data_IF_620301463702
#
_entry.id   IF_620301463702
#
_cell.length_a   1.000
_cell.length_b   1.000
_cell.length_c   1.000
_cell.angle_alpha   90.00
_cell.angle_beta   90.00
_cell.angle_gamma   90.00
#
_symmetry.space_group_name_H-M   'P 1'
#
loop_
_entity.id
_entity.type
_entity.pdbx_description
1 polymer ?
#
# COMPACT_ATOMS: atom_id res chain seq x y z
N UNK A 1 -3.43 2.87 -22.05
CA UNK A 1 -5.08 3.10 -22.35
C UNK A 1 -5.38 4.62 -21.14
N UNK A 2 -5.64 5.73 -21.64
CA UNK A 2 -5.98 6.65 -20.73
C UNK A 2 -7.59 6.54 -20.44
N UNK A 3 -7.87 7.83 -19.71
CA UNK A 3 -9.38 7.68 -19.25
C UNK A 3 -10.20 8.40 -20.63
N UNK A 4 -9.36 8.88 -21.84
CA UNK A 4 -9.87 9.11 -22.95
C UNK A 4 -10.28 7.56 -23.71
N UNK A 5 -9.24 6.95 -23.97
CA UNK A 5 -9.28 5.37 -24.48
C UNK A 5 -10.44 4.25 -23.99
N UNK A 6 -10.95 5.15 -22.59
CA UNK A 6 -11.86 4.18 -22.05
C UNK A 6 -13.41 5.19 -21.44
N UNK A 7 -14.03 5.94 -22.55
CA UNK A 7 -15.34 7.08 -21.83
C UNK A 7 -16.20 6.95 -20.92
N UNK A 8 -16.20 7.35 -19.93
CA UNK A 8 -17.71 7.07 -18.78
C UNK A 8 -18.10 8.06 -18.37
N UNK A 9 -18.78 9.06 -19.32
CA UNK A 9 -19.19 10.53 -18.96
C UNK A 9 -20.11 10.41 -17.67
N UNK A 10 -20.69 9.50 -17.50
CA UNK A 10 -21.90 9.58 -16.37
C UNK A 10 -20.76 9.56 -15.38
N UNK A 11 -19.94 8.60 -15.04
CA UNK A 11 -18.88 8.57 -13.77
C UNK A 11 -17.78 9.63 -13.58
N UNK A 12 -18.01 10.49 -14.25
CA UNK A 12 -17.16 11.74 -14.38
C UNK A 12 -17.17 12.48 -12.60
N UNK A 13 -18.97 12.44 -12.40
CA UNK A 13 -18.79 13.41 -11.18
C UNK A 13 -18.76 12.41 -10.13
N UNK A 14 -18.84 11.22 -9.95
CA UNK A 14 -18.07 10.16 -8.88
C UNK A 14 -16.80 9.89 -8.77
N UNK A 15 -16.48 10.15 -9.75
CA UNK A 15 -14.20 10.29 -10.01
C UNK A 15 -14.19 11.53 -9.67
N UNK A 16 -14.51 12.55 -8.98
CA UNK A 16 -14.43 13.97 -9.01
C UNK A 16 -15.27 13.36 -7.29
N UNK A 17 -15.76 12.93 -6.78
CA UNK A 17 -16.37 13.23 -5.57
C UNK A 17 -15.51 11.97 -4.60
N UNK A 18 -15.18 11.15 -5.45
CA UNK A 18 -14.18 10.00 -5.16
C UNK A 18 -12.56 10.79 -4.45
N UNK A 19 -12.32 11.22 -5.52
CA UNK A 19 -10.94 12.54 -5.77
C UNK A 19 -11.37 13.09 -4.04
N UNK A 20 -12.22 13.80 -3.97
CA UNK A 20 -12.51 15.01 -2.59
C UNK A 20 -12.51 13.48 -1.67
N UNK A 21 -13.10 12.88 -1.54
CA UNK A 21 -13.18 11.93 -0.47
C UNK A 21 -11.96 11.49 0.34
N UNK A 22 -11.17 10.98 -1.13
CA UNK A 22 -10.02 10.15 -0.16
C UNK A 22 -8.97 11.50 0.04
N UNK A 23 -8.85 12.76 -0.11
CA UNK A 23 -7.58 13.44 -0.14
C UNK A 23 -8.27 14.43 0.93
N UNK A 24 -9.37 14.48 0.76
CA UNK A 24 -10.12 16.04 2.30
C UNK A 24 -11.11 15.42 2.95
N UNK A 25 -12.05 14.07 2.71
CA UNK A 25 -12.65 13.22 3.53
C UNK A 25 -11.79 12.40 4.30
N UNK A 26 -12.45 10.68 4.61
CA UNK A 26 -11.69 9.93 5.50
C UNK A 26 -10.41 9.16 5.25
N UNK A 27 -10.45 9.84 3.39
CA UNK A 27 -9.23 8.83 2.71
C UNK A 27 -9.52 7.22 2.36
N UNK A 28 -10.90 7.43 2.84
CA UNK A 28 -11.06 5.69 2.44
C UNK A 28 -12.38 5.65 1.92
N UNK A 29 -12.51 4.70 0.94
CA UNK A 29 -13.90 4.36 0.16
C UNK A 29 -14.41 3.29 -0.22
N UNK A 30 -15.62 2.74 -0.17
CA UNK A 30 -15.14 1.46 -0.79
C UNK A 30 -17.07 1.65 -2.27
N UNK A 31 -16.35 1.47 -3.18
CA UNK A 31 -17.34 1.54 -4.38
C UNK A 31 -17.60 -0.07 -4.39
N UNK A 32 -19.18 -0.40 -4.33
CA UNK A 32 -20.06 -1.97 -4.29
C UNK A 32 -21.12 -2.13 -6.43
N UNK A 33 -21.26 -2.95 -6.25
CA UNK A 33 -22.39 -2.79 -7.37
C UNK A 33 -22.30 -3.50 -8.56
N UNK A 34 -20.59 -3.64 -8.55
CA UNK A 34 -20.14 -4.40 -9.86
C UNK A 34 -20.33 -6.09 -9.80
N UNK A 35 -20.65 -6.45 -10.51
CA UNK A 35 -21.02 -8.56 -10.88
C UNK A 35 -19.95 -8.86 -11.14
N UNK A 36 -18.81 -9.53 -10.90
CA UNK A 36 -17.77 -10.00 -11.67
C UNK A 36 -18.09 -11.17 -12.72
N UNK A 37 -18.95 -12.11 -12.20
CA UNK A 37 -19.49 -13.04 -12.82
C UNK A 37 -20.68 -12.85 -14.07
N UNK A 38 -20.39 -11.38 -14.65
CA UNK A 38 -20.88 -10.79 -15.50
C UNK A 38 -19.88 -10.87 -16.69
N UNK A 39 -18.72 -11.02 -15.94
CA UNK A 39 -17.78 -10.44 -17.34
C UNK A 39 -16.38 -11.69 -17.46
N UNK A 40 -15.48 -11.99 -18.51
CA UNK A 40 -14.78 -12.75 -18.20
C UNK A 40 -13.47 -11.55 -17.91
N UNK A 41 -12.53 -12.60 -17.13
CA UNK A 41 -11.16 -12.07 -16.04
C UNK A 41 -10.25 -11.04 -17.22
N UNK A 42 -10.37 -10.64 -18.44
CA UNK A 42 -9.75 -10.05 -18.51
C UNK A 42 -10.55 -8.36 -18.91
N UNK A 43 -12.03 -8.89 -19.35
CA UNK A 43 -12.92 -7.91 -19.36
C UNK A 43 -12.49 -6.86 -17.84
N UNK A 44 -12.84 -7.54 -16.66
CA UNK A 44 -12.50 -7.39 -15.52
C UNK A 44 -11.65 -6.65 -15.08
N UNK A 45 -10.12 -6.52 -15.58
CA UNK A 45 -8.89 -6.28 -15.52
C UNK A 45 -8.95 -4.55 -16.27
N UNK A 46 -9.47 -4.98 -17.52
CA UNK A 46 -10.16 -3.81 -18.47
C UNK A 46 -10.62 -2.74 -17.94
N UNK A 47 -12.31 -3.24 -17.25
CA UNK A 47 -12.83 -2.56 -16.60
C UNK A 47 -12.65 -1.89 -15.72
N UNK A 48 -11.97 -2.74 -14.58
CA UNK A 48 -11.30 -1.95 -13.49
C UNK A 48 -10.18 -1.05 -13.95
N UNK A 49 -9.14 -1.51 -14.21
CA UNK A 49 -7.95 -0.56 -15.09
C UNK A 49 -9.00 1.14 -15.69
N UNK A 50 -9.83 0.58 -16.41
CA UNK A 50 -10.39 1.90 -17.48
C UNK A 50 -11.02 2.65 -16.00
N UNK A 51 -11.89 2.37 -14.89
CA UNK A 51 -12.40 2.82 -13.87
C UNK A 51 -11.42 3.84 -13.35
N UNK A 52 -10.21 3.18 -13.21
CA UNK A 52 -9.05 3.11 -12.01
C UNK A 52 -8.94 4.69 -13.23
N UNK A 53 -8.30 4.65 -14.14
CA UNK A 53 -8.07 6.13 -15.05
C UNK A 53 -8.41 7.12 -14.77
N UNK A 54 -10.11 7.21 -14.61
CA UNK A 54 -11.06 8.09 -14.20
C UNK A 54 -10.66 8.99 -12.70
N UNK A 55 -10.18 8.66 -11.89
CA UNK A 55 -9.40 8.75 -10.87
C UNK A 55 -7.86 9.44 -10.42
N UNK A 56 -6.96 8.30 -11.35
CA UNK A 56 -5.97 9.01 -11.07
C UNK A 56 -4.72 8.36 -12.34
N UNK A 57 -3.91 8.69 -12.41
CA UNK A 57 -2.42 7.94 -13.23
C UNK A 57 -2.17 6.46 -12.32
N UNK A 58 -2.33 5.42 -13.38
CA UNK A 58 -1.47 4.54 -12.60
C UNK A 58 -0.12 4.39 -12.72
N UNK A 59 0.32 3.53 -12.03
CA UNK A 59 1.74 4.02 -11.69
C UNK A 59 2.34 2.36 -10.99
N UNK A 60 3.64 2.09 -11.61
CA UNK A 60 4.16 0.60 -11.60
C UNK A 60 3.85 -0.02 -10.26
N UNK A 61 3.70 -0.91 -9.62
CA UNK A 61 3.52 -1.35 -8.61
C UNK A 61 4.87 -2.60 -8.06
N UNK A 62 5.76 -2.49 -9.26
CA UNK A 62 7.31 -3.61 -8.92
C UNK A 62 8.06 -2.83 -10.12
N UNK A 63 9.22 -3.44 -10.10
CA UNK A 63 10.05 -3.50 -10.64
C UNK A 63 10.19 -3.84 -12.48
N UNK A 64 9.08 -4.89 -12.34
CA UNK A 64 8.68 -5.81 -13.62
C UNK A 64 8.02 -4.57 -14.56
N UNK A 65 7.47 -3.45 -13.98
CA UNK A 65 6.65 -2.38 -14.70
C UNK A 65 5.21 -3.01 -14.31
N UNK A 66 4.83 -3.94 -13.56
CA UNK A 66 3.60 -4.67 -13.47
C UNK A 66 2.59 -3.21 -13.04
N UNK A 67 1.31 -3.38 -13.85
CA UNK A 67 0.70 -1.87 -13.19
C UNK A 67 -0.53 -2.72 -12.24
N UNK A 68 -0.83 -3.54 -12.75
CA UNK A 68 -2.10 -4.11 -12.23
C UNK A 68 -1.58 -6.12 -11.75
N UNK A 69 -1.52 -5.94 -10.61
CA UNK A 69 -1.49 -6.82 -9.33
C UNK A 69 -2.80 -8.17 -9.04
N UNK A 70 -2.47 -8.97 -9.18
CA UNK A 70 -3.16 -10.44 -8.66
C UNK A 70 -2.64 -10.56 -6.84
N UNK A 71 -3.37 -10.83 -5.89
CA UNK A 71 -3.46 -10.63 -4.74
C UNK A 71 -4.20 -11.96 -4.96
N UNK A 72 -3.39 -12.86 -4.46
CA UNK A 72 -3.93 -14.25 -4.37
C UNK A 72 -3.07 -15.37 -3.68
N UNK A 73 -3.30 -16.48 -3.01
CA UNK A 73 -1.85 -16.93 -2.48
C UNK A 73 -1.51 -18.65 -4.11
N UNK A 74 -0.26 -17.89 -3.86
CA UNK A 74 0.54 -19.00 -5.11
C UNK A 74 1.14 -20.18 -4.66
N UNK A 75 1.38 -20.21 -3.33
CA UNK A 75 1.94 -21.02 -2.53
C UNK A 75 1.51 -22.76 -2.91
N UNK A 76 0.25 -22.99 -3.18
CA UNK A 76 -0.17 -23.93 -3.54
C UNK A 76 -0.57 -24.70 -5.15
N UNK A 77 -0.23 -23.33 -6.00
CA UNK A 77 -0.20 -24.08 -7.59
C UNK A 77 1.20 -24.17 -8.23
N UNK A 78 2.36 -24.12 -7.35
CA UNK A 78 3.69 -24.13 -7.21
C UNK A 78 4.28 -24.17 -6.00
N UNK A 79 5.19 -25.13 -5.85
CA UNK A 79 5.78 -25.36 -4.42
C UNK A 79 7.16 -24.81 -4.90
N UNK A 80 6.85 -23.73 -5.64
CA UNK A 80 8.31 -22.31 -5.81
C UNK A 80 8.67 -21.64 -4.41
N UNK A 81 9.43 -21.68 -3.93
CA UNK A 81 9.59 -20.22 -2.46
C UNK A 81 9.74 -19.30 -3.05
N UNK A 82 8.43 -18.60 -2.32
CA UNK A 82 7.78 -17.05 -2.82
C UNK A 82 8.49 -16.16 -2.58
N UNK A 83 9.91 -16.89 -1.15
CA UNK A 83 10.73 -15.89 -0.77
C UNK A 83 11.82 -15.49 -1.81
N UNK A 84 12.38 -16.79 -2.37
CA UNK A 84 13.25 -16.61 -3.05
C UNK A 84 12.82 -16.16 -4.80
N UNK A 85 11.79 -16.07 -4.79
CA UNK A 85 10.81 -15.37 -6.34
C UNK A 85 10.89 -13.61 -6.31
N UNK A 86 10.55 -13.63 -5.08
CA UNK A 86 9.74 -12.43 -4.55
C UNK A 86 10.53 -11.26 -3.06
N UNK A 87 11.27 -11.83 -3.31
CA UNK A 87 12.03 -11.08 -1.52
C UNK A 87 12.39 -11.60 -0.68
N UNK A 88 13.48 -12.32 -0.07
CA UNK A 88 13.13 -12.62 1.38
C UNK A 88 14.70 -12.31 1.66
N UNK A 89 14.37 -12.43 3.12
CA UNK A 89 16.03 -12.18 4.10
C UNK A 89 16.16 -13.36 4.67
N UNK A 90 17.15 -13.92 5.16
CA UNK A 90 17.50 -14.98 5.81
C UNK A 90 16.94 -14.26 7.62
N UNK A 91 16.19 -15.43 8.25
CA UNK A 91 15.88 -14.64 9.93
C UNK A 91 16.67 -15.99 10.89
N UNK A 92 17.72 -15.08 11.18
CA UNK A 92 18.77 -15.70 12.30
C UNK A 92 17.63 -16.11 13.11
N UNK A 93 16.39 -16.18 13.71
CA UNK A 93 15.91 -16.57 15.11
C UNK A 93 14.47 -17.44 14.64
N UNK A 94 14.30 -17.26 13.01
CA UNK A 94 13.20 -18.29 12.44
C UNK A 94 13.89 -19.61 11.59
N UNK A 95 13.72 -20.96 11.43
CA UNK A 95 13.21 -21.37 10.16
C UNK A 95 12.40 -21.22 9.11
N UNK A 96 12.63 -20.45 7.99
CA UNK A 96 12.27 -19.55 7.10
C UNK A 96 12.70 -18.21 6.56
N UNK A 97 11.87 -17.83 5.65
CA UNK A 97 12.70 -16.28 5.28
C UNK A 97 11.65 -15.42 5.46
N UNK A 98 12.54 -14.29 6.11
CA UNK A 98 11.57 -13.03 6.08
C UNK A 98 11.21 -12.26 5.09
N UNK A 99 9.66 -12.77 4.88
CA UNK A 99 9.30 -12.29 3.37
C UNK A 99 9.17 -10.51 3.23
N UNK A 100 9.25 -9.59 2.29
CA UNK A 100 8.64 -8.48 1.99
C UNK A 100 7.17 -8.55 2.23
N UNK A 101 6.82 -7.35 2.31
CA UNK A 101 5.41 -7.20 2.40
C UNK A 101 4.70 -7.51 0.97
N UNK A 102 5.38 -7.30 0.07
CA UNK A 102 5.18 -8.07 -1.64
C UNK A 102 4.89 -8.98 -1.25
N UNK A 103 6.03 -9.99 -0.83
CA UNK A 103 6.29 -11.50 -1.10
C UNK A 103 4.80 -12.01 -0.64
N UNK A 104 4.39 -11.29 0.80
CA UNK A 104 3.32 -11.62 2.00
C UNK A 104 1.99 -11.80 0.96
N UNK A 105 1.60 -10.53 0.03
CA UNK A 105 0.86 -10.56 -0.60
C UNK A 105 0.12 -12.19 -1.72
N UNK A 106 1.58 -12.37 -1.79
CA UNK A 106 1.34 -13.74 -2.97
C UNK A 106 1.06 -14.79 -1.48
N UNK A 107 0.84 -14.53 -0.75
CA UNK A 107 0.34 -15.88 0.54
C UNK A 107 -0.62 -15.73 0.93
N UNK A 108 -1.22 -16.49 2.08
CA UNK A 108 -2.40 -16.80 2.94
C UNK A 108 -1.81 -16.04 4.18
N UNK A 109 -0.64 -15.94 4.42
CA UNK A 109 -0.18 -15.32 5.75
C UNK A 109 -0.85 -13.74 6.25
N UNK A 110 -0.55 -13.36 7.30
CA UNK A 110 -1.04 -12.07 7.85
C UNK A 110 0.22 -11.10 7.28
N UNK A 111 -0.62 -9.95 6.92
CA UNK A 111 -0.18 -9.12 6.11
C UNK A 111 -0.45 -7.74 7.37
N UNK A 112 1.03 -7.61 7.91
CA UNK A 112 1.20 -5.91 9.15
C UNK A 112 0.89 -5.14 8.03
N UNK A 113 0.02 -3.86 9.45
CA UNK A 113 -0.37 -2.59 8.74
C UNK A 113 0.87 -2.13 8.06
N UNK A 114 0.45 -1.29 6.77
CA UNK A 114 1.76 -0.26 6.01
C UNK A 114 1.02 0.73 5.26
N UNK A 115 1.32 1.09 4.17
CA UNK A 115 1.22 2.38 3.17
C UNK A 115 1.98 1.45 2.05
N UNK A 116 1.21 1.63 1.26
CA UNK A 116 1.84 1.62 -0.09
C UNK A 116 2.55 2.49 -0.41
N UNK A 117 3.70 2.29 -1.90
CA UNK A 117 4.33 3.80 -2.40
C UNK A 117 3.14 3.89 -3.25
N UNK A 118 2.23 4.69 -2.67
CA UNK A 118 1.79 5.59 -3.94
C UNK A 118 0.51 5.93 -3.35
N UNK A 119 -0.18 7.55 -4.38
CA UNK A 119 -1.12 8.09 -2.91
C UNK A 119 -2.52 7.33 -3.06
N UNK A 120 -2.86 6.42 -3.78
CA UNK A 120 -3.93 5.82 -3.39
C UNK A 120 -3.87 4.19 -4.30
N UNK A 121 -4.38 3.32 -3.13
CA UNK A 121 -4.24 2.08 -3.40
C UNK A 121 -5.94 1.46 -4.12
N UNK A 122 -6.11 0.92 -5.11
CA UNK A 122 -7.05 0.20 -5.02
C UNK A 122 -7.37 -0.92 -4.98
N UNK A 123 -8.21 -1.78 -4.77
CA UNK A 123 -8.12 -3.22 -4.38
C UNK A 123 -10.11 -3.74 -4.82
N UNK A 124 -9.76 -4.41 -6.39
CA UNK A 124 -11.07 -4.64 -6.81
C UNK A 124 -10.93 -6.45 -6.00
N UNK A 125 -12.04 -6.76 -5.61
CA UNK A 125 -12.66 -8.34 -5.22
C UNK A 125 -12.92 -8.73 -5.97
N UNK A 126 -12.36 -10.32 -6.47
CA UNK A 126 -12.97 -10.82 -7.65
C UNK A 126 -13.38 -11.74 -7.25
N UNK A 127 -12.61 -12.88 -5.82
CA UNK A 127 -13.47 -13.62 -5.45
C UNK A 127 -12.88 -13.70 -4.07
N UNK A 128 -13.11 -13.89 -2.62
CA UNK A 128 -13.44 -14.22 -1.18
C UNK A 128 -12.80 -15.48 -0.45
N UNK A 129 -12.07 -15.42 -0.02
CA UNK A 129 -11.13 -17.10 0.85
C UNK A 129 -12.59 -17.02 1.03
N UNK A 130 -12.38 -18.98 2.11
CA UNK A 130 -13.05 -19.45 2.36
C UNK A 130 -13.87 -18.95 3.44
N UNK A 131 -12.37 -18.32 4.31
CA UNK A 131 -12.33 -18.26 5.98
C UNK A 131 -11.07 -17.21 5.88
N UNK A 132 -11.32 -16.15 6.60
CA UNK A 132 -10.24 -15.25 6.73
C UNK A 132 -10.09 -14.11 5.66
N UNK A 133 -9.31 -13.53 5.62
CA UNK A 133 -8.54 -12.31 4.55
C UNK A 133 -9.39 -11.10 4.70
N UNK A 134 -9.29 -11.09 5.83
CA UNK A 134 -10.16 -10.00 6.66
C UNK A 134 -9.38 -8.60 6.24
N UNK A 135 -9.79 -7.46 5.65
CA UNK A 135 -8.86 -6.11 5.39
C UNK A 135 -9.14 -5.69 6.91
N UNK A 136 -8.37 -5.20 7.19
CA UNK A 136 -8.25 -3.88 8.08
C UNK A 136 -7.64 -2.58 7.79
N UNK A 137 -8.46 -1.68 8.49
CA UNK A 137 -7.93 -0.28 8.17
C UNK A 137 -8.18 0.85 9.25
N UNK A 138 -7.19 1.74 9.42
CA UNK A 138 -6.70 2.20 10.75
C UNK A 138 -6.27 3.36 10.43
N UNK A 139 -6.51 5.17 10.55
CA UNK A 139 -6.55 5.97 10.52
C UNK A 139 -5.17 6.46 10.64
N UNK A 140 -4.45 6.71 9.99
CA UNK A 140 -2.62 7.10 10.61
C UNK A 140 -3.18 8.06 11.49
N UNK A 141 -3.73 9.35 11.00
CA UNK A 141 -3.87 10.74 12.04
C UNK A 141 -4.57 10.51 13.58
N UNK A 142 -5.35 9.65 13.56
CA UNK A 142 -5.99 8.93 14.83
C UNK A 142 -5.08 8.38 15.48
N UNK A 143 -4.06 7.42 15.15
CA UNK A 143 -3.01 6.87 15.81
C UNK A 143 -1.86 7.97 16.31
N UNK A 144 -1.65 8.99 15.42
CA UNK A 144 -1.01 10.27 15.76
C UNK A 144 -1.21 10.86 17.01
N UNK A 145 -2.37 11.32 16.98
CA UNK A 145 -3.44 11.89 18.22
C UNK A 145 -3.35 10.76 19.15
N UNK A 146 -3.74 9.75 19.37
CA UNK A 146 -3.62 8.86 19.93
C UNK A 146 -1.94 8.52 21.01
N UNK A 147 -1.16 8.54 20.15
CA UNK A 147 0.43 8.61 20.70
C UNK A 147 0.76 10.30 21.05
N UNK A 148 0.57 11.23 20.58
CA UNK A 148 0.27 12.39 20.91
C UNK A 148 -0.26 13.01 22.32
N UNK A 149 -1.69 12.04 22.59
CA UNK A 149 -2.20 12.24 23.92
C UNK A 149 -1.59 11.61 24.86
N UNK A 150 -1.30 10.31 24.65
CA UNK A 150 -0.65 9.36 26.13
C UNK A 150 1.01 9.28 26.02
N UNK A 151 1.66 9.80 24.76
CA UNK A 151 3.16 9.73 24.76
C UNK A 151 3.71 10.33 23.71
N UNK A 152 3.71 12.08 23.89
CA UNK A 152 4.28 12.94 23.10
C UNK A 152 5.54 12.72 22.60
N UNK A 153 6.57 11.69 23.42
CA UNK A 153 8.22 11.72 23.32
C UNK A 153 7.88 10.73 22.26
N UNK A 154 7.38 9.67 22.26
CA UNK A 154 7.16 8.29 21.24
C UNK A 154 6.71 8.98 20.08
N UNK A 155 5.71 9.61 20.09
CA UNK A 155 5.19 10.51 18.14
C UNK A 155 6.07 11.87 18.03
N UNK A 156 6.96 11.97 19.08
CA UNK A 156 8.29 13.01 18.41
C UNK A 156 9.06 12.45 17.52
N UNK A 157 9.32 11.35 18.09
CA UNK A 157 10.74 10.45 17.52
C UNK A 157 10.29 9.34 16.14
N UNK A 158 8.96 10.02 15.63
CA UNK A 158 8.42 9.21 14.47
C UNK A 158 8.31 10.08 12.69
N UNK A 159 8.42 11.35 14.22
CA UNK A 159 9.12 12.69 13.07
C UNK A 159 10.65 12.58 12.29
N UNK A 160 11.25 11.84 13.02
CA UNK A 160 12.90 11.87 12.76
C UNK A 160 13.16 10.41 11.77
N UNK A 161 13.98 11.02 10.91
CA UNK A 161 14.30 9.84 9.86
C UNK A 161 14.21 8.44 10.57
N UNK A 162 13.72 7.11 10.21
CA UNK A 162 13.81 5.78 10.39
C UNK A 162 14.10 5.21 9.09
N UNK A 163 15.36 4.16 9.11
CA UNK A 163 15.86 3.73 7.83
C UNK A 163 15.28 2.82 7.94
N UNK A 164 14.57 2.40 6.83
CA UNK A 164 13.87 1.46 5.73
C UNK A 164 15.03 1.02 4.37
N UNK A 165 14.50 -0.53 4.17
CA UNK A 165 15.14 -1.23 3.23
C UNK A 165 14.08 -0.89 2.03
N UNK A 166 14.85 -0.80 1.34
CA UNK A 166 13.97 -0.69 -0.45
C UNK A 166 13.72 -2.50 -0.96
N UNK A 167 14.32 -3.38 -0.37
CA UNK A 167 13.99 -4.75 -0.18
C UNK A 167 14.19 -5.46 -1.61
N UNK A 168 14.94 -4.49 -2.74
CA UNK A 168 15.46 -5.19 -3.90
C UNK A 168 14.58 -4.63 -4.59
N UNK A 169 13.64 -3.61 -4.50
CA UNK A 169 12.73 -2.62 -5.55
C UNK A 169 13.39 -1.09 -5.84
N UNK A 170 14.97 -1.03 -5.24
CA UNK A 170 15.82 -0.17 -5.53
C UNK A 170 15.96 -0.10 -7.00
N UNK A 171 16.02 1.20 -7.48
CA UNK A 171 16.41 1.70 -9.05
C UNK A 171 17.80 1.33 -9.12
N UNK A 172 18.79 1.29 -10.23
CA UNK A 172 19.73 1.13 -10.33
C UNK A 172 20.80 2.38 -9.77
N UNK A 173 19.94 3.72 -9.26
CA UNK A 173 21.00 4.56 -8.69
C UNK A 173 19.96 5.09 -7.27
N UNK A 174 19.25 3.66 -6.96
CA UNK A 174 18.96 4.05 -5.70
C UNK A 174 19.81 3.08 -4.60
N UNK A 175 19.99 3.82 -3.38
CA UNK A 175 20.90 2.97 -2.34
C UNK A 175 19.71 2.19 -2.00
N UNK A 176 20.15 0.98 -1.08
CA UNK A 176 19.51 -0.36 -1.18
C UNK A 176 18.40 0.02 0.00
N UNK A 177 18.74 0.76 1.05
CA UNK A 177 18.16 1.52 2.49
C UNK A 177 18.36 3.24 2.65
N UNK A 178 17.37 3.60 2.90
CA UNK A 178 16.92 4.88 2.84
C UNK A 178 15.88 5.40 4.29
N UNK A 179 16.88 6.97 4.94
CA UNK A 179 15.76 7.61 5.58
C UNK A 179 14.35 7.70 5.62
N UNK A 180 13.72 8.08 6.04
CA UNK A 180 12.39 8.47 6.08
C UNK A 180 11.82 8.43 7.32
N UNK A 181 11.35 10.26 7.73
CA UNK A 181 10.63 9.89 9.17
C UNK A 181 9.04 9.09 8.69
N UNK A 182 8.33 8.51 9.78
CA UNK A 182 7.20 7.48 9.46
C UNK A 182 6.23 8.83 9.00
N UNK A 183 6.09 10.20 9.77
CA UNK A 183 5.40 10.97 10.04
C UNK A 183 5.87 12.18 9.26
N UNK A 184 4.61 13.23 8.70
CA UNK A 184 5.12 14.65 8.17
C UNK A 184 3.84 15.30 8.34
N UNK A 185 4.29 16.64 7.82
CA UNK A 185 3.59 17.75 7.51
C UNK A 185 3.96 18.74 6.79
N UNK A 186 2.74 19.35 5.40
CA UNK A 186 3.44 20.32 4.96
C UNK A 186 2.03 21.02 4.62
N UNK A 187 2.08 22.25 4.61
CA UNK A 187 0.52 23.16 3.93
C UNK A 187 -0.74 22.39 4.97
N UNK A 188 -0.27 22.26 6.59
CA UNK A 188 -1.12 21.82 6.74
C UNK A 188 -2.04 20.66 6.74
N UNK A 189 -1.38 19.71 5.64
CA UNK A 189 -1.50 17.90 5.32
C UNK A 189 -1.18 17.34 6.16
N UNK A 190 -1.88 16.34 6.48
CA UNK A 190 -0.88 15.41 7.66
C UNK A 190 -0.13 14.24 6.37
N UNK A 191 0.89 13.51 6.51
CA UNK A 191 1.16 12.40 5.59
C UNK A 191 1.90 11.55 6.48
N UNK A 192 1.75 9.90 6.02
CA UNK A 192 2.31 9.01 6.92
C UNK A 192 2.76 8.30 5.54
N UNK A 193 4.23 7.67 6.03
CA UNK A 193 4.85 6.55 5.62
C UNK A 193 5.32 5.75 6.42
N UNK A 194 4.71 4.41 6.53
CA UNK A 194 4.65 3.27 7.37
C UNK A 194 5.30 1.76 6.68
N UNK A 195 6.02 1.15 7.12
CA UNK A 195 6.09 -0.46 7.00
C UNK A 195 7.41 -0.77 8.27
N UNK A 196 6.75 -2.09 8.48
CA UNK A 196 7.33 -2.22 9.81
C UNK A 196 8.21 -3.41 9.36
N UNK A 197 7.74 -3.98 8.17
CA UNK A 197 8.91 -4.85 7.56
C UNK A 197 9.65 -4.52 7.08
N UNK A 198 9.67 -3.08 6.22
CA UNK A 198 10.95 -2.55 5.56
C UNK A 198 11.82 -1.92 6.80
N UNK A 199 11.43 -1.55 7.64
CA UNK A 199 11.90 -1.28 8.85
C UNK A 199 12.91 -2.40 9.45
N UNK A 200 12.18 -2.97 10.08
CA UNK A 200 13.53 -4.63 10.48
C UNK A 200 14.11 -4.66 9.33
N UNK A 201 13.68 -4.73 8.45
CA UNK A 201 14.49 -5.46 6.96
C UNK A 201 16.06 -4.66 6.75
N UNK A 202 15.96 -2.68 7.25
CA UNK A 202 17.05 -2.31 7.26
C UNK A 202 17.53 -2.92 8.25
N UNK A 203 17.30 -2.91 9.30
CA UNK A 203 17.84 -3.05 10.91
C UNK A 203 18.78 -4.62 10.81
N UNK A 204 18.15 -5.48 9.80
CA UNK A 204 19.57 -6.64 9.57
C UNK A 204 20.99 -5.92 9.26
N UNK A 205 21.17 -5.01 8.43
CA UNK A 205 22.04 -4.73 7.49
C UNK A 205 22.96 -3.82 8.45
N UNK A 206 24.27 -4.68 8.78
CA UNK A 206 25.33 -3.80 9.61
C UNK A 206 25.43 -2.41 9.47
N UNK A 207 25.13 -2.33 7.85
CA UNK A 207 25.97 -0.76 7.70
C UNK A 207 24.73 0.48 8.01
N UNK A 208 23.65 0.00 8.42
CA UNK A 208 22.78 1.18 8.64
C UNK A 208 22.20 1.42 10.19
N UNK A 209 22.45 2.77 10.64
CA UNK A 209 21.78 2.98 11.59
C UNK A 209 21.12 2.35 12.95
N UNK A 210 20.97 1.79 13.87
CA UNK A 210 20.44 1.41 14.37
C UNK A 210 18.92 2.32 15.05
N UNK A 211 18.13 2.10 14.98
CA UNK A 211 16.56 2.47 16.15
C UNK A 211 17.52 3.04 17.19
N UNK A 212 16.54 4.34 17.53
CA UNK A 212 16.96 5.00 19.11
C UNK A 212 15.88 3.93 20.04
N UNK A 213 16.14 3.80 21.27
CA UNK A 213 15.45 3.32 21.97
C UNK A 213 13.56 3.96 21.76
N UNK A 214 13.86 5.26 21.36
CA UNK A 214 12.33 5.59 21.51
C UNK A 214 11.75 5.11 20.33
N UNK A 215 12.81 5.37 19.03
CA UNK A 215 12.04 4.57 17.81
C UNK A 215 11.41 3.42 18.06
N UNK A 216 12.13 2.84 18.18
CA UNK A 216 11.82 1.41 18.62
C UNK A 216 10.17 0.72 20.07
N UNK A 217 10.49 1.34 20.20
CA UNK A 217 9.04 1.69 21.35
C UNK A 217 8.22 2.28 20.77
N UNK A 218 8.01 3.84 19.86
CA UNK A 218 7.12 4.28 19.58
C UNK A 218 6.59 3.36 17.75
N UNK A 219 7.67 2.46 17.29
CA UNK A 219 7.01 1.88 16.49
C UNK A 219 6.00 0.37 16.87
N UNK A 220 6.74 0.19 18.10
CA UNK A 220 5.65 -0.78 18.87
C UNK A 220 4.60 0.07 19.48
N UNK A 221 4.34 0.22 20.01
CA UNK A 221 3.28 1.30 20.58
C UNK A 221 2.33 1.96 19.28
N UNK A 222 2.98 2.45 18.05
CA UNK A 222 2.33 2.58 16.64
C UNK A 222 1.57 1.41 16.72
N UNK A 223 1.96 0.39 16.28
CA UNK A 223 1.49 -1.19 15.76
C UNK A 223 -0.19 -1.59 16.82
N UNK A 224 0.25 -1.35 17.92
CA UNK A 224 -0.46 -1.85 19.06
C UNK A 224 -1.89 -0.39 19.04
N UNK A 225 -1.74 0.59 19.20
CA UNK A 225 -2.54 1.60 18.85
C UNK A 225 -3.57 1.21 17.22
N UNK A 226 -2.81 0.96 16.19
CA UNK A 226 -3.58 0.81 15.42
C UNK A 226 -4.30 -0.12 15.04
N UNK A 227 -3.83 -1.59 15.60
CA UNK A 227 -4.60 -2.91 15.98
C UNK A 227 -6.19 -2.52 17.13
N UNK A 228 -5.63 -1.80 17.65
CA UNK A 228 -6.98 -0.81 18.93
C UNK A 228 -8.00 -0.03 17.71
N UNK A 229 -7.50 0.69 16.80
CA UNK A 229 -8.21 1.44 16.61
C UNK A 229 -8.41 0.84 15.45
N UNK A 230 -7.96 0.28 14.87
CA UNK A 230 -8.46 -0.75 13.28
C UNK A 230 -10.07 -0.82 13.14
N UNK A 231 -11.01 -1.02 12.16
CA UNK A 231 -11.72 -1.88 12.07
C UNK A 231 -11.53 -2.91 10.70
N UNK A 232 -12.20 -4.02 10.81
CA UNK A 232 -12.29 -5.09 10.08
C UNK A 232 -13.51 -4.96 9.00
N UNK A 233 -12.94 -4.93 7.52
CA UNK A 233 -13.70 -5.47 6.82
C UNK A 233 -13.75 -6.90 5.62
N UNK A 234 -15.26 -7.39 5.88
CA UNK A 234 -14.74 -8.45 3.98
C UNK A 234 -15.51 -7.90 3.06
N UNK A 235 -14.18 -8.08 1.98
CA UNK A 235 -14.94 -8.07 0.89
C UNK A 235 -15.79 -8.84 0.01
N UNK A 236 -16.97 -8.53 -0.21
CA UNK A 236 -17.68 -8.96 -1.33
C UNK A 236 -16.99 -8.71 -2.50
N UNK A 237 -17.51 -10.07 -3.21
CA UNK A 237 -17.19 -9.97 -4.38
C UNK A 237 -18.05 -8.52 -5.53
N UNK A 238 -16.85 -8.35 -6.60
CA UNK A 238 -17.57 -7.39 -6.61
C UNK A 238 -16.98 -5.63 -6.09
N UNK A 239 -16.58 -5.91 -4.98
CA UNK A 239 -16.70 -5.00 -3.78
C UNK A 239 -14.86 -3.96 -4.56
N UNK A 240 -14.77 -2.75 -4.70
CA UNK A 240 -13.43 -2.04 -4.98
C UNK A 240 -13.59 -0.92 -4.02
N UNK A 241 -12.53 -1.33 -3.49
CA UNK A 241 -11.45 -0.56 -2.09
C UNK A 241 -10.70 0.50 -2.70
N UNK A 242 -10.77 1.98 -2.42
CA UNK A 242 -10.01 2.82 -2.51
C UNK A 242 -9.45 3.59 -1.51
N UNK A 243 -8.03 3.39 -1.16
CA UNK A 243 -7.36 4.12 0.15
C UNK A 243 -6.14 4.64 -0.27
N UNK A 244 -6.10 6.18 0.97
CA UNK A 244 -5.13 6.99 0.90
C UNK A 244 -4.43 6.70 1.50
N UNK A 245 -3.29 6.16 1.17
CA UNK A 245 -1.92 5.79 1.85
C UNK A 245 -1.45 6.77 2.51
N UNK A 246 -1.45 8.09 2.30
CA UNK A 246 -0.95 9.20 3.47
C UNK A 246 -1.69 9.39 4.64
N UNK A 247 -2.66 8.57 5.12
CA UNK A 247 -3.78 9.27 6.06
C UNK A 247 -4.29 7.23 6.52
N UNK A 248 -4.51 6.19 5.97
CA UNK A 248 -5.15 4.63 6.19
C UNK A 248 -4.02 3.98 5.89
N UNK A 249 -3.65 3.03 7.31
CA UNK A 249 -2.92 2.07 7.42
C UNK A 249 -3.84 0.84 7.16
N UNK A 250 -2.70 -0.26 6.14
CA UNK A 250 -3.59 -1.25 5.62
C UNK A 250 -3.14 -2.22 6.30
N UNK A 251 -3.99 -3.66 6.43
CA UNK A 251 -3.36 -4.74 6.70
C UNK A 251 -4.50 -5.88 6.65
N UNK A 252 -4.06 -7.46 6.62
CA UNK A 252 -5.08 -8.20 6.37
C UNK A 252 -4.75 -9.21 6.85
N UNK A 253 -5.35 -9.63 7.47
CA UNK A 253 -5.67 -11.18 8.27
C UNK A 253 -5.20 -12.66 7.57
N UNK A 254 -4.60 -13.45 7.76
CA UNK A 254 -4.49 -14.43 6.99
C UNK A 254 -5.58 -15.37 6.76
N UNK A 255 -5.73 -16.15 6.01
CA UNK A 255 -6.87 -16.47 5.38
C UNK A 255 -6.77 -18.15 5.14
N UNK A 256 -8.31 -18.72 4.62
CA UNK A 256 -8.03 -20.22 4.25
C UNK A 256 -8.90 -20.28 2.87
N UNK A 257 -8.57 -20.66 1.90
CA UNK A 257 -9.06 -20.91 0.71
C UNK A 257 -9.42 -22.71 0.26
N UNK A 258 -10.46 -22.93 -0.32
CA UNK A 258 -11.13 -23.57 -0.31
C UNK A 258 -9.76 -24.67 -1.09
N UNK A 259 -10.21 -26.43 -1.03
CA UNK A 259 -9.05 -27.03 -1.87
C UNK A 259 -9.81 -27.10 -3.75
N UNK A 260 -8.56 -26.86 -4.50
CA UNK A 260 -9.05 -26.80 -5.92
C UNK A 260 -8.89 -24.76 -6.44
N UNK A 261 -9.19 -24.69 -7.73
CA UNK A 261 -8.99 -23.20 -8.56
C UNK A 261 -10.15 -21.89 -7.76
N UNK A 262 -10.75 -22.43 -6.77
CA UNK A 262 -11.76 -21.32 -6.24
C UNK A 262 -11.06 -20.39 -5.12
N UNK A 263 -9.23 -20.32 -4.87
CA UNK A 263 -9.29 -19.43 -3.97
C UNK A 263 -9.24 -17.85 -4.30
N UNK A 264 -8.81 -17.31 -3.28
CA UNK A 264 -9.48 -15.80 -2.87
C UNK A 264 -8.49 -14.99 -4.17
N UNK A 265 -9.08 -13.78 -4.63
CA UNK A 265 -8.17 -13.19 -5.92
C UNK A 265 -8.97 -11.70 -5.67
N UNK A 266 -7.84 -10.99 -5.65
CA UNK A 266 -8.41 -9.23 -5.50
C UNK A 266 -7.26 -9.06 -6.92
N UNK A 267 -8.03 -8.36 -7.72
CA UNK A 267 -6.84 -6.92 -8.21
C UNK A 267 -6.34 -5.61 -7.69
N UNK A 268 -4.88 -5.38 -7.46
CA UNK A 268 -4.63 -4.37 -7.38
C UNK A 268 -4.03 -3.24 -7.89
N UNK A 269 -4.23 -2.11 -7.92
CA UNK A 269 -3.70 -0.61 -8.42
C UNK A 269 -3.08 -0.10 -7.80
N UNK A 270 -2.33 0.66 -7.79
CA UNK A 270 -1.66 1.94 -7.18
C UNK A 270 -1.84 3.01 -8.41
N UNK A 271 -2.03 4.18 -7.57
CA UNK A 271 -2.03 5.51 -8.38
C UNK A 271 -1.34 6.92 -7.99
N UNK A 272 -1.03 7.51 -8.98
CA UNK A 272 -0.36 9.07 -8.48
C UNK A 272 -2.28 9.78 -8.70
N UNK A 273 -2.68 10.52 -7.95
CA UNK A 273 -3.65 11.39 -7.87
C UNK A 273 -4.01 12.88 -8.05
N UNK A 274 -4.44 13.62 -9.28
CA UNK A 274 -4.28 14.93 -9.41
C UNK A 274 -4.65 16.10 -8.53
N UNK A 275 -5.28 15.54 -7.48
CA UNK A 275 -5.60 16.22 -6.07
C UNK A 275 -4.58 16.24 -4.96
N UNK A 276 -3.28 15.22 -4.98
CA UNK A 276 -3.01 14.38 -4.07
C UNK A 276 -2.40 15.95 -3.09
N UNK A 277 -1.85 16.02 -1.87
CA UNK A 277 -1.59 16.43 -0.73
C UNK A 277 0.18 16.91 -0.91
N UNK A 278 0.64 17.81 -0.84
CA UNK A 278 2.14 18.16 -1.24
C UNK A 278 2.88 17.24 0.04
N UNK A 279 3.97 16.98 -0.36
CA UNK A 279 5.07 16.13 0.85
C UNK A 279 5.95 16.84 1.47
N UNK A 280 6.19 16.58 2.19
CA UNK A 280 7.42 17.26 3.33
C UNK A 280 8.57 17.13 2.49
N UNK A 281 9.38 18.08 2.60
CA UNK A 281 10.85 18.10 2.27
C UNK A 281 12.08 16.71 2.87
N UNK A 282 12.72 16.29 1.82
CA UNK A 282 13.39 15.10 2.55
C UNK A 282 12.56 13.86 1.49
N UNK A 283 11.37 13.42 1.40
CA UNK A 283 10.33 12.70 0.85
C UNK A 283 10.43 12.28 -0.76
N UNK A 284 11.22 13.01 -1.25
CA UNK A 284 11.99 12.89 -2.67
C UNK A 284 12.80 11.65 -2.45
N UNK A 285 13.36 11.05 -1.99
CA UNK A 285 14.44 10.12 -1.58
C UNK A 285 13.03 8.27 -1.99
N UNK A 286 12.17 8.95 -1.71
CA UNK A 286 10.93 7.88 -1.82
C UNK A 286 10.00 7.95 -3.21
N UNK A 287 9.11 9.62 -3.26
CA UNK A 287 8.41 9.78 -3.81
C UNK A 287 8.88 10.77 -4.64
N UNK A 288 10.47 10.97 -5.18
CA UNK A 288 11.13 11.40 -6.30
C UNK A 288 10.22 12.65 -6.06
N UNK A 289 8.99 13.44 -6.70
CA UNK A 289 8.44 14.60 -7.04
C UNK A 289 7.55 14.62 -5.31
N UNK A 290 7.53 15.50 -4.67
CA UNK A 290 7.07 15.91 -3.57
C UNK A 290 5.79 16.84 -3.78
N UNK A 291 5.65 17.74 -4.92
CA UNK A 291 4.66 18.47 -5.27
C UNK A 291 2.96 18.29 -5.04
N UNK A 292 2.19 18.82 -4.80
CA UNK A 292 0.83 18.87 -4.67
C UNK A 292 0.29 18.40 -6.28
N UNK A 293 -0.55 17.10 -6.61
CA UNK A 293 -0.80 16.61 -7.73
C UNK A 293 0.20 16.30 -8.69
N UNK A 294 1.42 15.93 -8.39
CA UNK A 294 2.49 15.14 -9.04
C UNK A 294 2.41 13.96 -9.56
N UNK A 295 3.16 13.67 -10.90
CA UNK A 295 2.77 12.20 -10.91
C UNK A 295 4.19 11.03 -9.94
N UNK A 296 3.75 10.85 -9.48
CA UNK A 296 4.76 10.11 -8.11
C UNK A 296 4.28 9.04 -7.92
N UNK A 297 5.31 8.48 -6.71
CA UNK A 297 5.06 7.06 -6.62
C UNK A 297 5.74 6.06 -7.95
N UNK A 298 4.99 4.62 -6.87
CA UNK A 298 5.43 3.63 -8.00
C UNK A 298 6.77 3.03 -7.79
N UNK A 299 7.33 1.85 -8.14
CA UNK A 299 8.64 1.42 -8.31
C UNK A 299 9.15 1.31 -10.12
N UNK A 300 10.05 1.88 -10.30
CA UNK A 300 10.80 1.79 -11.11
C UNK A 300 10.62 2.37 -12.35
N UNK A 301 9.45 3.74 -11.51
CA UNK A 301 9.52 4.62 -13.13
C UNK A 301 10.30 6.11 -12.81
N UNK A 302 11.38 5.86 -14.07
CA UNK A 302 11.47 7.13 -14.64
C UNK A 302 10.54 7.67 -15.09
N UNK A 303 10.41 9.10 -14.43
CA UNK A 303 9.05 9.94 -14.77
C UNK A 303 9.13 10.26 -16.41
N UNK A 304 8.51 9.55 -17.15
CA UNK A 304 8.25 9.61 -18.48
C UNK A 304 7.11 10.89 -18.35
N UNK A 305 6.96 12.07 -18.93
CA UNK A 305 6.59 13.06 -19.26
C UNK A 305 5.23 12.58 -19.95
N UNK A 306 3.94 12.96 -19.00
CA UNK A 306 2.95 12.97 -19.71
C UNK A 306 2.82 12.74 -21.21
N UNK A 307 2.53 11.89 -22.08
CA UNK A 307 2.39 11.78 -23.36
C UNK A 307 0.60 12.53 -23.51
N UNK A 308 0.77 13.93 -23.81
CA UNK A 308 -0.31 14.68 -24.03
C UNK A 308 -1.40 14.90 -25.13
#
# INVERSE_FOLDING_TARGET
MTAADFPLPSFAPLADDIRAELEDGCGLLLLRGLDPGRYKRDELKLLYAGLCRHIGTLVHSNRAGEVMREIRDVTRDDQRDVGARYGALPDPGKPGAFLSSYARTLTNQLLRFHTDRCDVVALFCIRQAKSGGLSQLCSSPAVHNEMLRHRPELCAALYEPVWRSRFGEEDASDDSSYPLPVWGVRGGKFTSHYSRTFIEAAQRRPEVPRLSAAQAEAIDLLHEIAEKLSFEMSFRPGDIQFVNNHVIYHARRGFEDDAGDGGRLLLRLWMAVPNSRALPEGHEILWRDIAAGSLRGGIGQTQTTPVG
#
